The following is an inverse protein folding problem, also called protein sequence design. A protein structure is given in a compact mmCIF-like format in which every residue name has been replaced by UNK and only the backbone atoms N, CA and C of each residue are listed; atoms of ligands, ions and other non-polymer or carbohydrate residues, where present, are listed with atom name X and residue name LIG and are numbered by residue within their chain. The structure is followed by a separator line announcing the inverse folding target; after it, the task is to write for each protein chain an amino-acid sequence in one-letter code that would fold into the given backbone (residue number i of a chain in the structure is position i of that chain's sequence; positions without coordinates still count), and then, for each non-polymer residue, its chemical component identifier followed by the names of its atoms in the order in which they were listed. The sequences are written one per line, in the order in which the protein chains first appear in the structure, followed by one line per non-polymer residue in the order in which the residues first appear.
data_IF_433939980135
#
_entry.id   IF_433939980135
#
_cell.length_a   1.000
_cell.length_b   1.000
_cell.length_c   1.000
_cell.angle_alpha   90.00
_cell.angle_beta   90.00
_cell.angle_gamma   90.00
#
_symmetry.space_group_name_H-M   'P 1'
#
loop_
_entity.id
_entity.type
_entity.pdbx_description
1 polymer ?
#
# COMPACT_ATOMS: atom_id res chain seq x y z
N UNK A 1 21.21 6.89 -31.21
CA UNK A 1 20.42 7.93 -30.56
C UNK A 1 19.59 7.47 -29.65
N UNK A 2 19.20 6.33 -29.42
CA UNK A 2 17.88 5.74 -28.22
C UNK A 2 18.17 5.68 -27.07
N UNK A 3 19.42 4.92 -26.95
CA UNK A 3 19.85 4.72 -25.61
C UNK A 3 20.74 5.91 -24.44
N UNK A 4 20.97 6.93 -25.26
CA UNK A 4 21.74 7.96 -24.51
C UNK A 4 20.86 8.84 -23.73
N UNK A 5 19.86 8.76 -24.68
CA UNK A 5 18.65 9.97 -23.28
C UNK A 5 18.20 9.00 -22.26
N UNK A 6 18.29 7.74 -21.98
CA UNK A 6 18.49 7.10 -20.91
C UNK A 6 19.88 7.49 -19.60
N UNK A 7 21.08 7.93 -20.22
CA UNK A 7 21.95 8.44 -19.41
C UNK A 7 21.63 9.33 -18.98
N UNK A 8 20.62 10.12 -19.54
CA UNK A 8 20.57 11.78 -18.95
C UNK A 8 19.37 11.65 -18.08
N UNK A 9 18.76 10.48 -17.84
CA UNK A 9 17.75 10.65 -16.86
C UNK A 9 18.10 11.09 -15.48
N UNK A 10 17.04 11.82 -14.69
CA UNK A 10 17.27 12.01 -13.32
C UNK A 10 16.92 10.69 -12.94
N UNK A 11 18.10 10.65 -11.62
CA UNK A 11 17.82 9.28 -10.66
C UNK A 11 17.87 10.04 -9.75
N UNK A 12 17.09 9.31 -8.47
CA UNK A 12 17.31 10.05 -7.27
C UNK A 12 18.12 9.43 -6.44
N UNK A 13 18.60 10.29 -5.06
CA UNK A 13 19.72 9.79 -4.10
C UNK A 13 19.16 10.26 -2.87
N UNK A 14 18.47 8.74 -2.37
CA UNK A 14 18.29 8.96 -1.04
C UNK A 14 19.12 9.03 -0.22
N UNK A 15 18.97 8.82 1.24
CA UNK A 15 19.51 9.33 2.61
C UNK A 15 20.25 7.85 2.91
N UNK A 16 21.11 7.43 4.00
CA UNK A 16 21.61 6.72 4.31
C UNK A 16 20.78 5.75 5.37
N UNK A 17 19.45 6.68 5.94
CA UNK A 17 18.64 6.42 6.60
C UNK A 17 17.21 5.54 6.52
N UNK A 18 17.56 5.40 4.90
CA UNK A 18 16.06 4.75 4.42
C UNK A 18 15.72 3.60 4.62
N UNK A 19 16.72 2.87 4.54
CA UNK A 19 16.52 1.37 4.65
C UNK A 19 16.04 1.10 6.34
N UNK A 20 16.81 2.10 7.47
CA UNK A 20 16.32 2.18 8.85
C UNK A 20 14.92 2.66 8.93
N UNK A 21 14.82 3.67 8.20
CA UNK A 21 13.23 4.16 8.42
C UNK A 21 11.91 3.53 8.16
N UNK A 22 12.35 2.71 6.72
CA UNK A 22 11.53 2.03 6.40
C UNK A 22 10.50 0.59 6.34
N UNK A 23 12.17 0.04 7.19
CA UNK A 23 12.03 -1.29 8.35
C UNK A 23 11.19 -0.77 9.76
N UNK A 24 11.96 0.15 9.75
CA UNK A 24 11.27 0.43 11.69
C UNK A 24 9.44 0.82 11.50
N UNK A 25 9.12 1.37 10.11
CA UNK A 25 7.52 2.35 9.82
C UNK A 25 6.93 0.81 9.55
N UNK A 26 7.66 -0.28 8.63
CA UNK A 26 6.71 -1.68 8.37
C UNK A 26 6.99 -1.92 9.49
N UNK A 27 7.96 -2.35 10.48
CA UNK A 27 7.57 -3.26 11.93
C UNK A 27 6.70 -2.68 13.01
N UNK A 28 6.68 -1.01 12.77
CA UNK A 28 5.18 -0.79 13.50
C UNK A 28 3.75 -0.50 13.57
N UNK A 29 3.86 -0.78 11.95
CA UNK A 29 2.50 -1.08 11.30
C UNK A 29 2.47 -2.56 11.67
N UNK A 30 3.24 -3.56 11.00
CA UNK A 30 2.88 -4.56 11.57
C UNK A 30 2.76 -5.52 13.04
N UNK A 31 3.15 -4.38 13.85
CA UNK A 31 2.99 -4.52 15.53
C UNK A 31 1.61 -4.50 15.43
N UNK A 32 0.87 -2.87 15.21
CA UNK A 32 -0.36 -2.75 15.54
C UNK A 32 -1.04 -3.52 15.34
N UNK A 33 -1.53 -3.87 14.13
CA UNK A 33 -1.96 -5.16 13.13
C UNK A 33 -2.13 -6.40 13.72
N UNK A 34 -1.03 -6.46 14.19
CA UNK A 34 -1.32 -7.61 14.71
C UNK A 34 -1.26 -7.97 16.15
N UNK A 35 -1.59 -6.93 17.02
CA UNK A 35 -1.94 -6.79 18.60
C UNK A 35 -3.05 -6.68 18.66
N UNK A 36 -3.60 -6.22 17.16
CA UNK A 36 -5.73 -5.94 17.28
C UNK A 36 -5.74 -7.35 16.49
N UNK A 37 -4.84 -8.31 15.88
CA UNK A 37 -5.34 -9.42 15.53
C UNK A 37 -5.49 -10.11 16.84
N UNK A 38 -4.40 -10.26 17.29
CA UNK A 38 -4.05 -11.12 18.42
C UNK A 38 -4.79 -11.12 19.83
N UNK A 39 -5.20 -9.67 19.91
CA UNK A 39 -5.98 -9.45 21.12
C UNK A 39 -7.76 -9.61 20.37
N UNK A 40 -8.09 -9.91 19.16
CA UNK A 40 -9.53 -9.58 19.41
C UNK A 40 -10.06 -8.88 18.66
N UNK A 41 -9.19 -8.17 18.55
CA UNK A 41 -10.05 -6.50 18.18
C UNK A 41 -9.95 -6.44 16.90
N UNK A 42 -10.42 -7.26 16.00
CA UNK A 42 -10.31 -7.52 14.49
C UNK A 42 -11.13 -8.10 13.79
N UNK A 43 -12.57 -7.69 14.87
CA UNK A 43 -13.80 -8.00 14.26
C UNK A 43 -14.93 -6.84 13.51
N UNK A 44 -14.78 -6.47 12.23
CA UNK A 44 -16.21 -5.50 12.26
C UNK A 44 -17.31 -6.23 12.25
N UNK A 45 -18.15 -5.58 12.68
CA UNK A 45 -19.61 -5.85 13.08
C UNK A 45 -20.18 -5.04 12.37
N UNK A 46 -21.02 -5.85 11.10
CA UNK A 46 -21.84 -4.90 10.16
C UNK A 46 -23.30 -5.57 10.18
N UNK A 47 -24.27 -4.67 10.56
CA UNK A 47 -25.82 -4.79 11.33
C UNK A 47 -26.64 -4.02 10.39
N UNK A 48 -27.40 -5.24 9.90
CA UNK A 48 -28.63 -5.19 8.86
C UNK A 48 -29.66 -4.68 9.75
N UNK A 49 -30.64 -4.65 8.65
CA UNK A 49 -32.21 -4.69 9.15
C UNK A 49 -32.82 -6.02 7.95
N UNK A 50 -32.06 -6.44 8.01
CA UNK A 50 -32.15 -7.78 6.96
C UNK A 50 -32.38 -9.16 7.61
N UNK A 51 -33.92 -9.76 7.60
CA UNK A 51 -33.93 -10.88 8.16
C UNK A 51 -32.80 -12.04 7.82
N UNK A 52 -32.40 -11.78 6.65
CA UNK A 52 -31.54 -12.77 6.58
C UNK A 52 -29.80 -12.54 6.77
N UNK A 53 -29.55 -11.21 6.98
CA UNK A 53 -28.17 -10.81 7.78
C UNK A 53 -27.68 -9.91 6.03
N UNK A 54 -26.54 -10.03 6.09
CA UNK A 54 -25.73 -9.57 4.76
C UNK A 54 -25.56 -10.92 3.83
N UNK A 55 -25.70 -10.23 2.83
CA UNK A 55 -25.55 -11.35 1.52
C UNK A 55 -23.76 -11.66 1.14
N UNK A 56 -23.49 -12.79 1.62
CA UNK A 56 -22.04 -13.05 2.17
C UNK A 56 -21.63 -13.59 0.52
N UNK A 57 -22.35 -13.99 -0.60
CA UNK A 57 -22.01 -14.00 -1.52
C UNK A 57 -21.32 -12.86 -2.58
N UNK A 58 -21.37 -11.30 -2.63
CA UNK A 58 -21.45 -10.32 -2.88
C UNK A 58 -20.65 -8.98 -1.44
N UNK A 59 -20.26 -10.01 -0.48
CA UNK A 59 -19.55 -8.77 0.90
C UNK A 59 -18.36 -8.57 0.36
N UNK A 60 -17.18 -9.30 -0.67
CA UNK A 60 -16.09 -8.66 -1.53
C UNK A 60 -16.03 -7.24 -1.85
N UNK A 61 -17.63 -7.04 -2.47
CA UNK A 61 -17.86 -5.55 -3.15
C UNK A 61 -17.80 -4.67 -2.43
N UNK A 62 -17.66 -4.53 -0.76
CA UNK A 62 -17.57 -3.79 0.16
C UNK A 62 -16.55 -3.90 1.46
N UNK A 63 -15.95 -5.27 0.67
CA UNK A 63 -14.84 -5.65 2.18
C UNK A 63 -13.45 -4.59 1.95
N UNK A 64 -13.30 -3.67 0.84
CA UNK A 64 -11.97 -2.77 0.48
C UNK A 64 -12.79 -1.82 1.59
N UNK A 65 -13.65 -0.83 1.55
CA UNK A 65 -13.87 -0.04 1.93
C UNK A 65 -13.87 0.04 4.06
N UNK A 66 -14.07 -1.36 4.10
CA UNK A 66 -14.28 -1.60 5.84
C UNK A 66 -13.44 -2.06 6.16
N UNK A 67 -12.35 -2.86 5.50
CA UNK A 67 -11.27 -3.18 6.15
C UNK A 67 -10.10 -1.98 6.53
N UNK A 68 -10.34 -1.36 4.82
CA UNK A 68 -9.76 -0.12 4.91
C UNK A 68 -9.89 0.81 6.49
N UNK A 69 -11.45 1.24 6.06
CA UNK A 69 -11.44 1.99 7.63
C UNK A 69 -11.17 1.17 8.82
N UNK A 70 -11.14 0.12 9.02
CA UNK A 70 -10.88 -0.51 10.46
C UNK A 70 -9.63 -0.22 10.20
N UNK A 71 -8.20 -0.12 9.52
CA UNK A 71 -7.11 -0.01 9.69
C UNK A 71 -6.71 1.26 9.96
N UNK A 72 -7.44 2.22 9.91
CA UNK A 72 -7.26 3.70 9.72
C UNK A 72 -7.87 3.56 11.41
N UNK A 73 -9.10 3.30 11.60
CA UNK A 73 -9.51 3.56 13.04
C UNK A 73 -8.10 2.90 14.04
N UNK A 74 -7.82 1.59 13.83
CA UNK A 74 -6.53 0.63 14.76
C UNK A 74 -5.38 2.07 14.72
N UNK A 75 -4.86 2.41 13.95
CA UNK A 75 -3.84 3.81 13.63
C UNK A 75 -4.38 4.76 14.39
N UNK A 76 -5.48 4.96 14.30
CA UNK A 76 -6.17 6.49 15.26
C UNK A 76 -6.33 6.02 16.68
N UNK A 77 -6.75 4.96 16.90
CA UNK A 77 -6.51 4.55 18.13
C UNK A 77 -5.19 4.29 18.52
N UNK A 78 -4.26 3.95 18.30
CA UNK A 78 -2.99 4.22 18.89
C UNK A 78 -1.91 5.50 19.01
N UNK A 79 -2.14 6.23 17.77
CA UNK A 79 -1.76 7.43 17.81
C UNK A 79 -2.66 8.70 18.57
N UNK A 80 -4.03 8.16 19.29
CA UNK A 80 -4.55 8.89 20.76
C UNK A 80 -3.28 8.52 21.65
N UNK A 81 -2.95 7.33 21.82
CA UNK A 81 -2.15 6.99 23.53
C UNK A 81 -1.10 7.40 23.70
N UNK A 82 -0.72 8.80 24.02
CA UNK A 82 0.19 9.59 24.19
C UNK A 82 1.28 7.86 24.82
N UNK A 83 2.77 8.50 24.08
CA UNK A 83 3.90 7.33 24.45
C UNK A 83 3.83 5.84 24.05
N UNK A 84 2.61 5.82 23.20
CA UNK A 84 2.58 4.59 22.36
C UNK A 84 4.05 3.93 22.10
N UNK A 85 3.97 2.36 22.59
CA UNK A 85 5.12 1.69 22.22
C UNK A 85 5.78 2.16 20.50
N UNK A 86 5.16 2.32 19.61
CA UNK A 86 5.44 2.08 17.97
C UNK A 86 5.43 3.39 17.74
N UNK A 87 5.84 4.88 18.02
CA UNK A 87 5.79 5.89 18.07
C UNK A 87 5.03 6.41 17.03
N UNK A 88 3.64 6.03 16.53
CA UNK A 88 2.76 6.44 15.66
C UNK A 88 2.48 7.73 16.60
N UNK A 89 2.67 9.07 15.77
CA UNK A 89 2.49 10.12 16.54
C UNK A 89 1.24 10.78 15.34
N UNK A 90 0.87 10.47 14.09
CA UNK A 90 -0.11 11.35 13.59
C UNK A 90 -0.72 9.92 12.49
N UNK A 91 -1.92 10.45 12.04
CA UNK A 91 -2.47 9.67 11.40
C UNK A 91 -3.43 10.66 10.46
N UNK A 92 -3.44 10.25 9.32
CA UNK A 92 -4.17 11.28 7.98
C UNK A 92 -4.79 10.15 7.14
N UNK A 93 -5.92 10.38 7.01
CA UNK A 93 -6.89 9.62 5.80
C UNK A 93 -6.65 10.50 4.33
N UNK A 94 -5.90 9.32 3.45
CA UNK A 94 -6.12 10.43 2.37
C UNK A 94 -7.53 10.70 1.64
N UNK A 95 -7.00 11.42 0.90
CA UNK A 95 -8.40 12.37 -0.19
C UNK A 95 -8.49 11.48 -1.45
N UNK A 96 -9.80 11.67 -1.98
CA UNK A 96 -10.33 11.44 -2.94
C UNK A 96 -8.99 11.03 -4.37
N UNK A 97 -9.05 10.19 -5.09
CA UNK A 97 -7.80 10.07 -6.06
C UNK A 97 -6.25 10.26 -5.44
N UNK A 98 -5.84 10.19 -4.18
CA UNK A 98 -4.68 10.09 -3.61
C UNK A 98 -4.15 8.54 -4.27
N UNK A 99 -2.87 8.31 -4.01
CA UNK A 99 -2.39 7.49 -4.12
C UNK A 99 -2.20 6.21 -3.31
N UNK A 100 -2.48 6.75 -1.89
CA UNK A 100 -2.29 6.12 -1.08
C UNK A 100 -4.13 6.08 -0.25
N UNK A 101 -4.07 5.47 1.05
CA UNK A 101 -5.42 5.67 1.83
C UNK A 101 -5.14 6.32 2.84
N UNK A 102 -4.14 6.08 3.65
CA UNK A 102 -3.69 7.54 4.66
C UNK A 102 -2.06 7.29 4.72
N UNK A 103 -1.68 8.28 5.25
CA UNK A 103 -0.36 8.78 5.59
C UNK A 103 -0.09 8.83 7.07
N UNK A 104 1.12 7.70 7.65
CA UNK A 104 1.25 7.59 8.92
C UNK A 104 2.66 8.37 9.36
N UNK A 105 2.83 9.09 10.48
CA UNK A 105 4.17 9.41 10.91
C UNK A 105 4.57 8.87 12.23
N UNK A 106 5.97 8.67 12.23
CA UNK A 106 6.44 8.09 12.96
C UNK A 106 7.60 8.47 14.04
N UNK A 107 7.51 9.00 15.21
CA UNK A 107 8.97 9.01 15.81
C UNK A 107 9.36 7.80 16.34
N UNK A 108 10.66 7.14 15.07
CA UNK A 108 11.36 5.97 15.07
C UNK A 108 12.77 5.96 16.59
N UNK A 109 12.81 5.28 16.63
CA UNK A 109 14.26 5.09 17.73
C UNK A 109 15.23 5.06 17.31
N UNK A 110 16.35 6.06 17.30
CA UNK A 110 17.50 6.31 16.80
C UNK A 110 17.16 7.46 15.44
N UNK A 111 16.06 7.85 15.00
CA UNK A 111 15.76 8.56 13.94
C UNK A 111 15.58 10.40 14.59
N UNK A 112 16.26 11.29 13.85
CA UNK A 112 16.03 12.45 14.64
C UNK A 112 14.90 12.76 14.41
N UNK A 113 14.49 12.74 13.17
CA UNK A 113 13.41 13.92 12.34
C UNK A 113 11.79 12.62 12.60
N UNK A 114 11.07 12.81 12.07
CA UNK A 114 9.74 12.16 11.47
C UNK A 114 9.65 11.72 10.69
N UNK A 115 9.36 10.29 10.61
CA UNK A 115 9.25 9.69 9.29
C UNK A 115 7.94 9.42 8.74
N UNK A 116 7.61 9.98 7.81
CA UNK A 116 6.47 9.79 6.90
C UNK A 116 6.33 8.47 6.18
N UNK A 117 4.92 7.83 6.18
CA UNK A 117 4.92 6.79 5.45
C UNK A 117 3.57 6.66 4.38
N UNK A 118 3.04 7.03 3.12
CA UNK A 118 1.99 7.15 2.68
C UNK A 118 1.76 5.07 2.25
N UNK A 119 0.44 5.07 2.88
CA UNK A 119 0.01 3.70 2.99
C UNK A 119 -1.02 3.14 1.99
N UNK A 120 -1.34 2.22 1.37
CA UNK A 120 -2.22 1.85 0.14
C UNK A 120 -2.38 1.06 0.93
N UNK A 121 -3.77 0.66 1.24
CA UNK A 121 -4.13 -0.14 1.92
C UNK A 121 -5.03 -2.02 1.10
N UNK A 122 -5.12 -2.43 1.03
CA UNK A 122 -5.71 -3.99 -0.22
C UNK A 122 -6.24 -4.62 0.83
N UNK A 123 -7.82 -4.97 0.99
CA UNK A 123 -8.79 -6.21 1.37
C UNK A 123 -8.18 -6.96 0.10
N UNK A 124 -8.14 -8.54 1.00
CA UNK A 124 -8.10 -9.99 0.25
C UNK A 124 -8.71 -10.68 0.56
N UNK A 125 -9.75 -11.49 0.27
CA UNK A 125 -10.23 -12.41 0.75
C UNK A 125 -9.84 -14.13 1.15
N UNK A 126 -10.29 -14.50 2.15
CA UNK A 126 -9.05 -15.49 2.97
C UNK A 126 -9.77 -16.72 1.79
N UNK A 127 -11.29 -16.65 1.71
CA UNK A 127 -11.65 -17.71 0.85
C UNK A 127 -11.82 -17.55 -0.31
N UNK A 128 -11.62 -16.68 -0.72
CA UNK A 128 -11.07 -16.72 -2.92
C UNK A 128 -9.91 -16.39 -3.22
N UNK A 129 -9.39 -17.28 -3.73
CA UNK A 129 -7.85 -18.25 -4.40
C UNK A 129 -7.27 -17.18 -5.32
N UNK A 130 -8.51 -16.36 -5.86
CA UNK A 130 -8.28 -15.28 -6.72
C UNK A 130 -7.39 -13.91 -6.06
N UNK A 131 -8.04 -13.71 -4.99
CA UNK A 131 -8.57 -12.76 -4.25
C UNK A 131 -6.99 -11.92 -4.12
N UNK A 132 -6.17 -11.02 -4.47
CA UNK A 132 -5.20 -10.11 -4.19
C UNK A 132 -4.18 -10.17 -5.59
N UNK A 133 -4.68 -10.89 -6.56
CA UNK A 133 -4.09 -11.01 -8.03
C UNK A 133 -3.85 -9.86 -8.58
N UNK A 134 -2.92 -9.42 -8.72
CA UNK A 134 -2.63 -8.19 -10.25
C UNK A 134 -3.65 -7.18 -9.65
N UNK A 135 -3.97 -6.57 -8.44
CA UNK A 135 -4.41 -5.08 -8.14
C UNK A 135 -3.65 -4.21 -8.77
N UNK A 136 -4.13 -2.86 -9.02
CA UNK A 136 -3.66 -1.87 -9.17
C UNK A 136 -3.43 -0.83 -8.17
N UNK A 137 -1.98 -0.96 -7.59
CA UNK A 137 -1.46 -0.03 -7.22
C UNK A 137 -1.49 1.97 -7.46
N UNK A 138 -0.81 2.08 -8.09
CA UNK A 138 -0.57 3.74 -9.03
C UNK A 138 -0.16 3.70 -9.76
N UNK A 139 0.07 4.89 -10.66
CA UNK A 139 0.45 5.02 -12.09
C UNK A 139 1.92 5.05 -12.12
N UNK A 140 2.66 4.86 -13.52
CA UNK A 140 3.86 4.62 -13.42
C UNK A 140 4.46 6.33 -13.08
N UNK A 141 3.95 6.93 -13.79
CA UNK A 141 4.50 8.44 -13.94
C UNK A 141 4.12 9.19 -12.40
N UNK A 142 3.01 8.45 -11.60
CA UNK A 142 3.14 9.00 -10.21
C UNK A 142 4.27 8.44 -9.29
N UNK A 143 4.54 7.06 -9.08
CA UNK A 143 5.55 6.60 -8.24
C UNK A 143 6.49 7.52 -8.80
N UNK A 144 6.94 7.50 -9.97
CA UNK A 144 7.79 8.00 -10.55
C UNK A 144 8.27 9.29 -10.12
N UNK A 145 7.51 9.86 -10.56
CA UNK A 145 7.67 11.36 -9.43
C UNK A 145 7.86 11.54 -8.53
N UNK A 146 7.07 10.97 -7.23
CA UNK A 146 7.75 10.86 -6.21
C UNK A 146 8.85 10.82 -5.90
N UNK A 147 9.53 9.71 -5.87
CA UNK A 147 10.46 9.25 -5.57
C UNK A 147 11.87 10.35 -6.23
N UNK A 148 11.49 11.03 -6.87
CA UNK A 148 12.21 12.06 -7.69
C UNK A 148 12.26 12.95 -7.05
N UNK A 149 11.20 13.99 -6.62
CA UNK A 149 10.72 15.10 -5.73
C UNK A 149 11.39 14.60 -4.31
N UNK A 150 10.78 13.55 -3.45
CA UNK A 150 11.46 13.15 -2.15
C UNK A 150 12.03 11.96 -2.62
N UNK A 151 13.69 11.48 -2.68
CA UNK A 151 14.39 10.37 -3.04
C UNK A 151 13.84 9.24 -1.51
N UNK A 152 13.25 9.89 -0.28
CA UNK A 152 13.14 9.11 0.49
C UNK A 152 11.79 8.89 1.09
N UNK A 153 11.63 9.21 -0.34
CA UNK A 153 9.38 8.53 0.27
C UNK A 153 9.38 7.47 0.16
N UNK A 154 8.33 6.95 1.34
CA UNK A 154 8.17 5.81 2.15
C UNK A 154 6.70 5.37 1.20
N UNK A 155 7.04 4.01 0.61
CA UNK A 155 5.09 4.03 -0.39
C UNK A 155 5.00 2.44 0.00
N UNK A 156 4.13 2.25 1.26
CA UNK A 156 3.92 0.92 1.62
C UNK A 156 2.62 0.49 1.21
N UNK A 157 2.93 -0.72 1.12
CA UNK A 157 1.46 -1.88 0.45
C UNK A 157 1.07 -2.40 1.95
N UNK A 158 -0.12 -1.85 2.48
CA UNK A 158 -0.95 -3.12 3.17
C UNK A 158 -1.86 -4.23 3.20
N UNK A 159 -1.44 -4.94 2.58
CA UNK A 159 -2.42 -6.81 2.45
C UNK A 159 -2.69 -6.63 3.62
N UNK A 160 -4.58 -6.59 3.44
CA UNK A 160 -5.17 -7.28 4.84
C UNK A 160 -6.17 -8.09 4.43
N UNK A 161 -5.72 -9.67 4.76
CA UNK A 161 -6.48 -10.89 4.84
C UNK A 161 -7.80 -10.77 5.58
N UNK A 162 -8.91 -10.57 4.88
CA UNK A 162 -10.07 -10.76 5.87
C UNK A 162 -11.29 -11.90 5.40
N UNK A 163 -11.75 -12.45 6.54
CA UNK A 163 -13.12 -13.67 6.46
C UNK A 163 -14.18 -13.17 6.78
N UNK A 164 -15.28 -13.04 5.68
CA UNK A 164 -16.51 -12.83 6.34
C UNK A 164 -17.70 -14.33 6.80
N UNK A 165 -18.27 -13.80 7.82
CA UNK A 165 -18.96 -14.89 8.34
C UNK A 165 -20.52 -14.82 8.80
N UNK A 166 -21.29 -15.27 9.18
CA UNK A 166 -22.48 -14.59 9.76
C UNK A 166 -22.85 -15.41 11.49
N UNK A 167 -23.17 -14.39 12.20
CA UNK A 167 -23.60 -14.88 13.62
C UNK A 167 -25.43 -14.52 14.04
N UNK A 168 -26.03 -15.17 14.57
CA UNK A 168 -27.47 -14.92 15.40
C UNK A 168 -26.89 -13.64 16.11
N UNK A 169 -28.14 -12.51 16.10
CA UNK A 169 -27.88 -11.93 17.41
C UNK A 169 -29.47 -12.52 17.85
N UNK A 170 -29.36 -12.13 19.27
CA UNK A 170 -30.33 -12.37 20.68
C UNK A 170 -31.59 -12.22 19.95
N UNK A 171 -32.35 -13.11 20.36
CA UNK A 171 -34.12 -12.99 20.50
C UNK A 171 -34.94 -13.02 19.60
N UNK A 172 -34.14 -11.33 18.59
CA UNK A 172 -34.69 -11.38 17.30
C UNK A 172 -35.14 -11.93 16.00
N UNK A 173 -34.03 -13.03 15.90
CA UNK A 173 -34.18 -13.54 14.36
C UNK A 173 -33.12 -13.22 13.11
N UNK A 174 -32.19 -11.91 13.55
CA UNK A 174 -31.41 -11.14 13.06
C UNK A 174 -30.16 -11.56 12.73
N UNK A 175 -29.90 -11.67 12.29
CA UNK A 175 -28.35 -12.05 11.50
C UNK A 175 -27.29 -10.92 11.56
N UNK A 176 -26.43 -10.82 12.49
CA UNK A 176 -25.50 -9.94 12.17
C UNK A 176 -24.04 -10.53 11.64
N UNK A 177 -23.54 -10.00 10.40
CA UNK A 177 -22.51 -9.71 9.51
C UNK A 177 -21.20 -9.86 10.17
N UNK A 178 -20.31 -10.44 10.10
CA UNK A 178 -18.82 -10.29 10.96
C UNK A 178 -17.72 -10.52 9.61
N UNK A 179 -17.03 -9.10 9.57
CA UNK A 179 -15.64 -9.21 8.62
C UNK A 179 -14.38 -9.12 10.01
N UNK A 180 -13.66 -10.46 9.45
CA UNK A 180 -12.20 -10.49 10.43
C UNK A 180 -10.85 -10.60 9.81
N UNK A 181 -10.73 -9.88 9.61
CA UNK A 181 -9.15 -9.45 9.46
C UNK A 181 -8.26 -10.63 10.40
N UNK A 182 -8.07 -11.33 9.41
CA UNK A 182 -6.87 -12.47 9.67
C UNK A 182 -5.42 -12.60 9.75
N UNK A 183 -4.58 -11.68 8.73
CA UNK A 183 -3.43 -11.61 8.37
C UNK A 183 -3.49 -10.35 7.81
N UNK A 184 -1.83 -9.55 8.15
CA UNK A 184 -1.55 -8.82 7.40
C UNK A 184 0.11 -9.09 6.81
N UNK A 185 0.26 -8.21 5.72
CA UNK A 185 1.52 -8.07 4.86
C UNK A 185 2.05 -7.06 4.87
N UNK A 186 2.82 -5.97 5.74
CA UNK A 186 2.98 -4.70 5.05
C UNK A 186 4.80 -4.94 4.63
N UNK A 187 4.94 -4.15 3.38
CA UNK A 187 6.12 -4.01 2.81
C UNK A 187 6.06 -2.75 2.20
N UNK A 188 7.34 -2.07 2.30
CA UNK A 188 7.53 -1.21 0.76
C UNK A 188 7.75 -1.37 -0.81
N UNK A 189 6.89 -0.62 -1.38
CA UNK A 189 7.06 -1.14 -2.73
C UNK A 189 8.29 -0.98 -3.37
N UNK A 190 8.79 0.10 -2.92
CA UNK A 190 10.18 0.15 -3.50
C UNK A 190 11.10 -1.50 -3.16
N UNK A 191 10.92 -2.68 -2.10
CA UNK A 191 11.43 -3.60 -1.97
C UNK A 191 11.06 -4.91 -2.68
N UNK A 192 9.37 -4.44 -3.21
CA UNK A 192 8.79 -5.30 -4.22
C UNK A 192 9.74 -5.86 -5.39
N UNK A 193 10.08 -7.07 -5.34
CA UNK A 193 10.68 -8.02 -6.40
C UNK A 193 10.64 -7.58 -7.77
N UNK A 194 11.36 -7.80 -8.82
CA UNK A 194 11.10 -7.12 -10.55
C UNK A 194 10.53 -8.05 -10.55
N UNK A 195 10.00 -9.55 -10.46
CA UNK A 195 9.33 -10.79 -10.77
C UNK A 195 7.72 -10.42 -10.58
N UNK A 196 7.59 -9.80 -9.25
CA UNK A 196 6.36 -9.60 -8.50
C UNK A 196 5.43 -8.05 -8.98
N UNK A 197 6.30 -7.16 -9.77
CA UNK A 197 5.76 -5.92 -10.27
C UNK A 197 5.60 -5.81 -11.66
N UNK A 198 4.66 -5.52 -12.15
CA UNK A 198 4.24 -5.75 -13.95
C UNK A 198 3.48 -4.32 -13.66
N UNK A 199 3.21 -4.39 -15.38
CA UNK A 199 2.36 -3.00 -15.51
C UNK A 199 1.36 -3.29 -16.71
N UNK A 200 0.00 -3.07 -16.37
CA UNK A 200 -1.31 -3.21 -17.29
C UNK A 200 -1.03 -1.88 -17.94
N UNK A 201 -0.87 -2.30 -19.35
CA UNK A 201 -0.99 -1.40 -20.23
C UNK A 201 -2.47 -1.15 -20.61
N UNK A 202 -3.18 -1.49 -20.81
CA UNK A 202 -4.57 -1.12 -20.67
C UNK A 202 -4.99 0.20 -20.01
N UNK A 203 -4.45 0.62 -18.95
CA UNK A 203 -4.81 1.67 -18.42
C UNK A 203 -4.01 2.92 -18.35
N UNK A 204 -4.15 4.12 -19.09
CA UNK A 204 -3.73 5.47 -19.12
C UNK A 204 -2.22 4.99 -19.27
N UNK A 205 -1.40 6.14 -18.40
CA UNK A 205 -0.42 5.90 -18.55
C UNK A 205 0.87 4.76 -18.23
N UNK A 206 -0.18 3.99 -17.65
CA UNK A 206 0.63 2.32 -17.35
C UNK A 206 0.15 2.59 -15.42
N UNK A 207 -0.52 1.45 -15.90
CA UNK A 207 -0.63 1.03 -13.73
C UNK A 207 0.07 0.11 -13.31
N UNK A 208 1.12 0.24 -12.60
CA UNK A 208 1.72 -0.73 -12.22
C UNK A 208 0.42 -1.48 -11.10
N UNK A 209 0.96 -3.03 -11.18
CA UNK A 209 0.28 -4.05 -10.48
C UNK A 209 1.38 -5.09 -9.62
N UNK A 210 1.03 -5.79 -8.73
CA UNK A 210 1.67 -6.56 -7.84
C UNK A 210 0.83 -7.77 -7.88
N UNK A 211 1.76 -8.93 -8.30
CA UNK A 211 1.02 -10.14 -8.81
C UNK A 211 0.68 -11.01 -7.96
N UNK A 212 0.70 -11.08 -6.63
CA UNK A 212 -0.18 -11.01 -5.84
C UNK A 212 0.33 -10.51 -4.18
N UNK A 213 -0.54 -8.92 -4.22
CA UNK A 213 -0.29 -8.31 -3.08
C UNK A 213 -0.50 -8.96 -1.86
N UNK A 214 -0.73 -10.21 -1.26
CA UNK A 214 -0.16 -10.29 -0.03
C UNK A 214 1.34 -11.50 0.30
N UNK A 215 1.63 -11.85 -0.85
CA UNK A 215 2.86 -12.81 -1.33
C UNK A 215 3.73 -12.36 -2.31
N UNK A 216 4.70 -11.67 -1.77
CA UNK A 216 5.95 -10.65 -2.39
C UNK A 216 6.67 -11.88 -2.09
N UNK A 217 7.89 -11.21 -2.81
CA UNK A 217 9.51 -11.20 -2.36
C UNK A 217 9.87 -10.25 -2.58
N UNK A 218 11.21 -9.78 -1.56
CA UNK A 218 11.58 -8.41 -1.01
C UNK A 218 12.55 -8.59 -1.35
N UNK A 219 13.28 -7.60 -2.26
CA UNK A 219 14.93 -7.34 -2.66
C UNK A 219 15.37 -6.01 -2.43
N UNK A 220 16.32 -5.68 -1.54
CA UNK A 220 16.94 -4.57 -1.24
C UNK A 220 17.14 -3.72 -2.26
N UNK A 221 17.26 -2.57 -2.39
CA UNK A 221 17.33 -1.60 -3.39
C UNK A 221 17.61 0.04 -3.37
N UNK A 222 18.35 0.63 -3.96
CA UNK A 222 17.81 1.87 -3.81
C UNK A 222 16.66 2.97 -4.40
N UNK A 223 16.63 4.07 -4.18
CA UNK A 223 15.40 5.02 -4.72
C UNK A 223 15.86 4.81 -6.76
N UNK A 224 17.09 4.61 -6.70
CA UNK A 224 17.70 4.99 -7.67
C UNK A 224 17.84 4.15 -8.38
N UNK A 225 18.24 2.24 -8.02
CA UNK A 225 17.88 0.99 -8.32
C UNK A 225 16.30 0.95 -9.09
N UNK A 226 15.61 1.23 -7.81
CA UNK A 226 13.94 0.59 -8.56
C UNK A 226 13.79 2.02 -9.81
N UNK A 227 13.66 3.06 -9.17
CA UNK A 227 13.72 4.22 -10.59
C UNK A 227 14.27 3.38 -11.67
N UNK A 228 15.42 2.81 -11.90
CA UNK A 228 15.89 2.39 -13.47
C UNK A 228 15.11 0.67 -13.14
N UNK A 229 14.65 0.32 -12.53
CA UNK A 229 13.74 -0.64 -12.48
C UNK A 229 12.70 -0.73 -13.17
N UNK A 230 11.76 0.38 -12.65
CA UNK A 230 10.53 0.30 -13.19
C UNK A 230 10.37 1.17 -14.37
N UNK A 231 11.56 2.22 -15.13
CA UNK A 231 11.66 3.07 -16.20
C UNK A 231 11.73 1.41 -17.14
N UNK A 232 12.41 0.45 -17.31
CA UNK A 232 12.53 -0.88 -18.13
C UNK A 232 11.80 -1.25 -18.07
N UNK A 233 11.01 -1.73 -16.75
CA UNK A 233 9.19 -2.31 -17.22
C UNK A 233 8.50 -2.08 -17.82
N UNK A 234 8.54 -0.53 -17.50
CA UNK A 234 7.53 0.66 -18.52
C UNK A 234 7.87 0.54 -19.61
N UNK A 235 9.11 0.53 -20.30
CA UNK A 235 9.75 0.47 -21.61
C UNK A 235 9.39 -0.85 -21.75
N UNK A 236 10.11 -1.70 -21.62
CA UNK A 236 9.68 -3.05 -21.71
C UNK A 236 7.79 -3.43 -22.57
N UNK A 237 7.15 -2.70 -21.61
CA UNK A 237 5.44 -2.92 -21.53
C UNK A 237 5.18 -1.88 -22.88
N UNK A 238 5.64 -1.15 -23.02
CA UNK A 238 4.83 0.22 -23.60
C UNK A 238 5.70 1.11 -24.76
N UNK A 239 7.29 0.56 -24.92
CA UNK A 239 8.42 1.16 -25.34
C UNK A 239 8.75 2.53 -24.83
N UNK A 240 9.89 2.98 -26.00
CA UNK A 240 10.77 4.27 -25.39
C UNK A 240 9.92 5.27 -25.98
N UNK A 241 9.00 5.60 -26.45
CA UNK A 241 8.38 6.86 -27.06
C UNK A 241 7.09 7.25 -26.24
N UNK A 242 6.67 6.26 -25.65
CA UNK A 242 5.53 6.93 -24.60
C UNK A 242 6.61 7.20 -23.19
N UNK A 243 7.07 6.78 -23.06
CA UNK A 243 8.17 6.67 -21.96
C UNK A 243 8.87 8.09 -22.26
N UNK A 244 9.69 8.50 -23.15
CA UNK A 244 9.87 10.03 -23.80
C UNK A 244 9.10 10.90 -23.73
N UNK A 245 7.50 10.61 -23.67
CA UNK A 245 6.55 11.60 -24.01
C UNK A 245 6.22 11.88 -22.35
N UNK A 246 6.63 11.64 -21.79
CA UNK A 246 6.28 11.77 -20.14
C UNK A 246 7.07 12.14 -19.71
N UNK A 247 8.98 11.56 -20.22
CA UNK A 247 10.16 12.43 -19.80
C UNK A 247 10.11 13.60 -19.87
N UNK A 248 9.42 13.98 -21.13
CA UNK A 248 9.37 15.82 -21.59
C UNK A 248 8.41 16.31 -20.74
N UNK A 249 7.10 16.15 -20.60
CA UNK A 249 6.35 16.15 -20.07
C UNK A 249 6.20 16.33 -18.41
N UNK A 250 7.08 15.15 -17.54
CA UNK A 250 7.49 15.75 -16.05
C UNK A 250 8.87 15.92 -15.88
N UNK A 251 9.75 16.32 -17.22
CA UNK A 251 11.06 16.83 -17.16
C UNK A 251 12.01 16.31 -16.37
N UNK A 252 11.89 14.76 -16.58
CA UNK A 252 12.65 13.48 -15.85
C UNK A 252 13.61 13.37 -16.67
N UNK A 253 14.21 14.07 -17.76
CA UNK A 253 15.81 14.90 -18.32
C UNK A 253 16.52 15.43 -17.88
N UNK A 254 17.47 15.20 -17.57
CA UNK A 254 18.56 16.83 -17.06
C UNK A 254 19.12 17.76 -18.61
N UNK A 255 18.70 19.21 -18.28
CA UNK A 255 18.89 20.15 -19.01
C UNK A 255 20.58 19.81 -18.69
N UNK A 256 21.36 20.01 -20.03
CA UNK A 256 22.44 20.49 -20.39
C UNK A 256 23.19 21.14 -19.51
#
# INVERSE_FOLDING_TARGET
MNNDILKRRKLPKESALYSAMSDGVCSAIRGIIKEAIDSGNNKIFIRTNLKRGLPLENINKVAGPFVEAWALEKFEEISDKVGNKYGLVNVEAGKRLDAFDMVLQFKLKGIDDYVSANVDSKATAEDILTSGKSPNITSFARIRNEYLDDPDYIFLVLSLKHKVFSEKADGNGITNGIMQVNACHVYDIKYVSAKDLNYNPALGTGQMQIRDIHYVDEERKTAEQFIKMIDEKYINSRGLKPWLKLAEKYKWIKSE
#
